data_IF_408398407956
#
_entry.id   IF_408398407956
#
_cell.length_a   1.000
_cell.length_b   1.000
_cell.length_c   1.000
_cell.angle_alpha   90.00
_cell.angle_beta   90.00
_cell.angle_gamma   90.00
#
_symmetry.space_group_name_H-M   'P 1'
#
loop_
_entity.id
_entity.type
_entity.pdbx_description
1 polymer ?
#
# COMPACT_ATOMS: atom_id res chain seq x y z
N UNK A 1 13.91 3.58 -10.97
CA UNK A 1 15.07 4.91 -11.00
C UNK A 1 13.81 6.22 -11.67
N UNK A 2 13.24 5.69 -13.26
CA UNK A 2 12.36 6.83 -13.71
C UNK A 2 11.34 7.33 -12.84
N UNK A 3 10.63 6.71 -12.50
CA UNK A 3 9.60 6.70 -11.36
C UNK A 3 9.89 7.51 -10.10
N UNK A 4 11.04 6.88 -9.44
CA UNK A 4 11.65 7.88 -8.32
C UNK A 4 11.76 9.03 -8.82
N UNK A 5 12.19 9.50 -9.74
CA UNK A 5 12.69 10.41 -10.64
C UNK A 5 11.90 11.37 -10.68
N UNK A 6 10.42 11.13 -10.85
CA UNK A 6 9.70 12.01 -11.64
C UNK A 6 9.01 12.34 -10.44
N UNK A 7 8.49 11.22 -8.94
CA UNK A 7 8.33 11.97 -7.64
C UNK A 7 8.98 12.08 -7.08
N UNK A 8 10.05 13.29 -7.75
CA UNK A 8 10.80 14.26 -7.04
C UNK A 8 11.90 12.99 -5.71
N UNK A 9 12.13 11.92 -5.89
CA UNK A 9 12.70 11.29 -4.72
C UNK A 9 14.43 11.47 -4.90
N UNK A 10 15.09 11.81 -3.78
CA UNK A 10 16.85 12.12 -3.84
C UNK A 10 17.04 9.99 -4.28
N UNK A 11 17.46 9.62 -5.32
CA UNK A 11 17.87 8.45 -5.51
C UNK A 11 19.01 8.00 -4.75
N UNK A 12 19.38 6.46 -3.99
CA UNK A 12 20.28 6.02 -3.30
C UNK A 12 21.06 5.41 -4.31
N UNK A 13 21.94 5.45 -3.95
CA UNK A 13 23.59 5.13 -4.41
C UNK A 13 23.43 3.44 -4.49
N UNK A 14 22.75 2.85 -3.58
CA UNK A 14 23.25 1.49 -2.98
C UNK A 14 21.43 0.93 -3.35
N UNK A 15 21.40 -0.10 -3.85
CA UNK A 15 19.80 -0.93 -3.42
C UNK A 15 20.25 -2.16 -2.40
N UNK A 16 19.59 -2.59 -1.46
CA UNK A 16 19.59 -3.49 -0.88
C UNK A 16 18.63 -4.25 -0.63
N UNK A 17 18.15 -5.22 -1.29
CA UNK A 17 17.47 -6.75 -1.18
C UNK A 17 17.08 -7.19 0.01
N UNK A 18 16.20 -7.44 0.48
CA UNK A 18 15.81 -8.51 1.76
C UNK A 18 14.67 -9.59 1.24
N UNK A 19 15.01 -10.82 2.05
CA UNK A 19 13.76 -11.85 1.80
C UNK A 19 12.49 -11.59 2.82
N UNK A 20 11.55 -11.22 2.88
CA UNK A 20 10.38 -11.22 3.61
C UNK A 20 10.13 -12.36 3.63
N UNK A 21 9.82 -13.30 4.84
CA UNK A 21 9.29 -14.45 4.93
C UNK A 21 7.68 -14.46 5.89
N UNK A 22 6.64 -15.41 5.17
CA UNK A 22 5.59 -15.13 6.15
C UNK A 22 4.94 -16.38 5.75
N UNK A 23 3.94 -17.09 6.65
CA UNK A 23 3.49 -18.42 6.48
C UNK A 23 2.26 -18.58 5.58
N UNK A 24 1.91 -17.46 4.60
CA UNK A 24 0.74 -17.25 3.80
C UNK A 24 1.11 -18.10 2.28
N UNK A 25 0.12 -18.70 1.55
CA UNK A 25 0.36 -20.00 0.60
C UNK A 25 1.21 -19.33 -0.63
N UNK A 26 0.77 -17.53 -0.67
CA UNK A 26 0.80 -16.72 -1.90
C UNK A 26 2.56 -16.89 -2.35
N UNK A 27 3.37 -17.29 -1.62
CA UNK A 27 4.81 -17.26 -1.61
C UNK A 27 5.36 -18.78 -2.11
N UNK A 28 5.28 -19.03 -3.68
CA UNK A 28 5.91 -20.35 -4.24
C UNK A 28 7.37 -20.73 -3.91
N UNK A 29 7.97 -19.53 -3.62
CA UNK A 29 9.40 -19.31 -3.22
C UNK A 29 9.72 -19.29 -1.57
N UNK A 30 8.49 -19.53 -1.01
CA UNK A 30 8.64 -19.28 0.46
C UNK A 30 9.12 -17.91 1.27
N UNK A 31 9.28 -16.91 0.01
CA UNK A 31 9.82 -15.73 0.55
C UNK A 31 9.25 -14.70 -0.97
N UNK A 32 9.24 -13.09 -0.22
CA UNK A 32 8.77 -12.15 -1.07
C UNK A 32 10.32 -11.64 -1.14
N UNK A 33 10.84 -10.96 -2.23
CA UNK A 33 12.05 -10.13 -2.42
C UNK A 33 11.63 -8.68 -2.52
N UNK A 34 12.28 -8.08 -1.63
CA UNK A 34 11.95 -6.45 -1.27
C UNK A 34 12.54 -5.67 -0.89
N UNK A 35 12.71 -4.35 -1.39
CA UNK A 35 13.46 -3.22 -0.90
C UNK A 35 13.16 -2.68 -0.18
N UNK A 36 12.14 -3.06 0.73
CA UNK A 36 11.74 -2.15 1.91
C UNK A 36 11.80 -3.44 3.30
N UNK A 37 11.92 -2.38 4.31
CA UNK A 37 11.92 -3.39 6.07
C UNK A 37 12.93 -2.78 6.40
N UNK A 38 13.44 -3.36 7.24
CA UNK A 38 14.62 -2.81 8.67
C UNK A 38 16.07 -3.22 8.25
N UNK A 39 16.42 -4.16 6.97
CA UNK A 39 17.53 -4.18 5.92
C UNK A 39 17.81 -3.45 4.89
N UNK A 40 16.73 -3.48 4.23
CA UNK A 40 16.56 -2.50 2.86
C UNK A 40 17.03 -1.53 2.58
N UNK A 41 17.37 -1.23 1.54
CA UNK A 41 17.52 0.39 1.12
C UNK A 41 16.77 0.57 -0.22
N UNK A 42 15.81 1.31 -0.12
CA UNK A 42 14.84 1.70 -1.56
C UNK A 42 15.37 2.33 -2.53
N UNK A 43 14.89 2.35 -3.27
CA UNK A 43 15.45 3.15 -4.46
C UNK A 43 15.37 4.53 -4.47
N UNK A 44 14.26 5.02 -3.91
CA UNK A 44 14.16 6.72 -3.81
C UNK A 44 13.68 7.20 -2.63
N UNK A 45 13.94 7.91 -2.00
CA UNK A 45 13.74 8.47 -0.69
C UNK A 45 12.97 10.35 -0.89
N UNK A 46 12.94 10.86 0.03
CA UNK A 46 11.70 12.14 0.66
C UNK A 46 11.55 12.98 -0.82
N UNK A 47 10.55 12.39 -1.39
CA UNK A 47 10.22 12.68 -3.12
C UNK A 47 9.09 13.74 -2.33
N UNK A 48 8.53 14.67 -3.76
CA UNK A 48 7.06 15.05 -3.78
C UNK A 48 6.87 15.04 -4.89
N UNK A 49 5.58 14.67 -4.78
CA UNK A 49 4.34 14.37 -6.08
C UNK A 49 3.56 15.66 -6.04
N UNK A 50 3.05 16.21 -7.09
CA UNK A 50 1.54 17.09 -6.64
C UNK A 50 1.25 17.80 -5.15
N UNK A 51 2.49 18.04 -5.06
CA UNK A 51 2.12 18.60 -3.48
C UNK A 51 2.37 17.76 -2.45
N UNK A 52 2.11 16.30 -2.26
CA UNK A 52 2.42 15.25 -1.81
C UNK A 52 3.59 14.79 -1.17
N UNK A 53 4.09 14.61 0.08
CA UNK A 53 5.18 14.09 0.47
C UNK A 53 4.93 12.82 0.10
N UNK A 54 6.73 12.10 -0.47
CA UNK A 54 6.80 10.49 -0.64
C UNK A 54 7.74 10.30 0.55
N UNK A 55 7.90 9.41 0.90
CA UNK A 55 8.67 8.76 1.74
C UNK A 55 9.30 7.87 1.40
N UNK A 56 9.45 7.47 0.73
CA UNK A 56 9.79 6.39 -0.41
C UNK A 56 9.33 5.66 -1.51
N UNK A 57 10.03 4.97 -2.36
CA UNK A 57 9.49 4.14 -3.54
C UNK A 57 10.69 2.98 -3.71
N UNK A 58 10.05 2.00 -3.58
CA UNK A 58 10.54 0.34 -3.63
C UNK A 58 9.98 -0.26 -4.59
N UNK A 59 11.14 -1.21 -4.97
CA UNK A 59 10.72 -2.62 -5.61
C UNK A 59 10.18 -3.53 -5.03
N UNK A 60 9.48 -4.45 -5.25
CA UNK A 60 8.83 -6.36 -4.79
C UNK A 60 8.83 -6.91 -5.76
N UNK A 61 8.20 -8.47 -5.64
CA UNK A 61 7.92 -9.23 -6.33
C UNK A 61 6.49 -9.06 -5.63
N UNK A 62 5.77 -9.09 -7.14
CA UNK A 62 4.33 -9.28 -6.44
C UNK A 62 3.84 -10.97 -5.94
N UNK A 63 3.37 -11.60 -4.78
CA UNK A 63 2.64 -12.34 -4.91
C UNK A 63 1.58 -12.94 -5.21
N UNK A 64 1.49 -14.40 -5.12
CA UNK A 64 0.28 -14.85 -6.40
C UNK A 64 -0.70 -14.42 -5.54
N UNK A 65 -1.91 -14.11 -6.22
CA UNK A 65 -2.99 -14.28 -5.46
C UNK A 65 -3.95 -15.59 -4.77
N UNK A 66 -4.33 -15.41 -3.54
CA UNK A 66 -4.78 -16.20 -3.02
C UNK A 66 -6.25 -15.51 -2.21
N UNK A 67 -7.09 -16.40 -2.67
CA UNK A 67 -8.47 -16.12 -2.09
C UNK A 67 -8.26 -17.36 -0.58
N UNK A 68 -8.73 -16.89 0.74
CA UNK A 68 -8.56 -17.57 2.12
C UNK A 68 -9.85 -18.30 2.02
N UNK A 69 -11.26 -18.07 1.62
CA UNK A 69 -12.26 -18.82 1.23
C UNK A 69 -12.63 -19.74 0.98
N UNK A 70 -11.50 -20.39 -0.24
CA UNK A 70 -11.74 -21.03 -1.18
C UNK A 70 -10.49 -22.23 -1.74
N UNK A 71 -8.84 -21.28 -0.62
CA UNK A 71 -8.18 -22.20 -0.79
C UNK A 71 -7.43 -21.66 -1.90
N UNK A 72 -8.16 -21.40 -3.01
CA UNK A 72 -6.94 -21.17 -4.90
C UNK A 72 -6.22 -20.22 -4.51
N UNK A 73 -5.32 -20.23 -5.51
CA UNK A 73 -4.08 -19.69 -5.45
C UNK A 73 -3.65 -19.46 -7.18
N UNK A 74 -3.78 -18.37 -7.29
CA UNK A 74 -3.51 -18.22 -8.84
C UNK A 74 -2.26 -17.61 -8.82
N UNK A 75 -1.40 -18.12 -9.55
CA UNK A 75 0.40 -17.70 -9.57
C UNK A 75 0.52 -16.93 -11.27
N UNK A 76 0.11 -16.39 -12.06
CA UNK A 76 0.30 -15.68 -12.87
C UNK A 76 0.49 -14.39 -12.80
N UNK A 77 0.22 -13.72 -11.70
CA UNK A 77 1.52 -12.50 -11.28
C UNK A 77 2.41 -12.31 -10.34
N UNK A 78 2.68 -14.15 -10.07
CA UNK A 78 3.67 -14.10 -9.08
C UNK A 78 5.17 -13.86 -9.29
N UNK A 79 5.84 -13.08 -8.75
CA UNK A 79 7.38 -13.05 -9.09
C UNK A 79 7.23 -11.26 -10.17
N UNK A 80 6.01 -11.11 -10.54
CA UNK A 80 6.10 -9.90 -11.66
C UNK A 80 7.01 -8.52 -10.94
N UNK A 81 7.70 -7.64 -11.00
CA UNK A 81 7.83 -6.71 -10.40
C UNK A 81 7.11 -5.57 -10.15
N UNK A 82 6.90 -5.17 -8.65
CA UNK A 82 5.96 -4.24 -8.38
C UNK A 82 6.35 -3.72 -7.95
N UNK A 83 5.96 -2.09 -8.18
CA UNK A 83 6.69 -0.95 -7.32
C UNK A 83 5.66 -0.42 -6.33
N UNK A 84 6.01 0.10 -4.48
CA UNK A 84 5.36 0.56 -3.56
C UNK A 84 5.79 1.72 -4.20
N UNK A 85 4.92 2.65 -3.76
CA UNK A 85 5.55 4.07 -3.73
C UNK A 85 4.40 4.61 -2.19
N UNK A 86 5.23 4.93 -1.06
CA UNK A 86 4.45 5.39 0.15
C UNK A 86 4.68 6.87 0.18
N UNK A 87 3.43 7.32 0.46
CA UNK A 87 3.28 9.10 1.05
C UNK A 87 3.55 9.30 2.52
N UNK A 88 3.66 10.24 2.59
CA UNK A 88 3.38 11.02 3.90
C UNK A 88 1.59 11.13 4.23
N UNK A 89 1.30 11.13 5.18
CA UNK A 89 -0.16 11.79 5.21
C UNK A 89 -0.15 12.99 5.02
N UNK A 90 -0.31 13.63 4.08
CA UNK A 90 -0.94 15.15 3.76
C UNK A 90 -2.09 15.35 2.94
N UNK A 91 -2.87 14.22 2.71
CA UNK A 91 -4.17 14.32 2.08
C UNK A 91 -5.09 14.47 3.42
N UNK A 92 -5.74 15.79 2.76
CA UNK A 92 -6.95 16.10 3.20
C UNK A 92 -8.55 15.75 3.20
N UNK A 93 -8.71 14.85 1.83
CA UNK A 93 -9.94 14.44 1.70
C UNK A 93 -9.82 13.41 0.70
N UNK A 94 -10.84 12.68 0.66
CA UNK A 94 -10.42 11.45 -0.47
C UNK A 94 -10.81 11.88 -1.95
N UNK A 95 -11.10 12.81 -2.50
CA UNK A 95 -11.00 13.64 -3.51
C UNK A 95 -9.92 14.12 -3.86
N UNK A 96 -9.07 14.51 -3.00
CA UNK A 96 -7.65 14.71 -3.12
C UNK A 96 -7.02 13.64 -3.64
N UNK A 97 -6.99 12.68 -2.94
CA UNK A 97 -6.46 10.87 -2.93
C UNK A 97 -6.95 10.43 -4.15
N UNK A 98 -8.04 10.91 -4.96
CA UNK A 98 -8.14 10.53 -6.28
C UNK A 98 -8.04 10.83 -7.79
N UNK A 99 -7.97 12.30 -7.12
CA UNK A 99 -7.17 13.00 -8.40
C UNK A 99 -5.86 13.12 -8.17
N UNK A 100 -5.52 12.98 -6.93
CA UNK A 100 -3.68 12.57 -6.98
C UNK A 100 -3.32 11.31 -7.69
N UNK A 101 -4.18 10.50 -7.63
CA UNK A 101 -4.00 8.88 -7.99
C UNK A 101 -4.33 8.87 -9.25
N UNK A 102 -5.33 9.69 -10.31
CA UNK A 102 -5.52 9.86 -11.44
C UNK A 102 -3.78 10.57 -12.62
N UNK A 103 -3.57 11.46 -11.74
CA UNK A 103 -2.10 12.02 -12.07
C UNK A 103 -1.44 11.39 -12.06
N UNK A 104 -1.19 10.76 -10.74
CA UNK A 104 0.41 9.41 -10.72
C UNK A 104 0.02 8.53 -11.96
N UNK A 105 -1.05 7.76 -12.10
CA UNK A 105 -1.50 6.77 -12.84
C UNK A 105 -0.86 7.35 -14.21
N UNK A 106 -1.89 8.61 -14.70
CA UNK A 106 -1.63 9.13 -16.05
C UNK A 106 0.01 9.43 -16.41
N UNK A 107 0.43 9.90 -15.53
CA UNK A 107 1.96 10.53 -15.76
C UNK A 107 3.12 9.37 -16.50
N UNK A 108 2.72 8.26 -15.06
CA UNK A 108 3.62 6.74 -14.87
C UNK A 108 3.41 6.30 -16.44
N UNK A 109 1.60 6.22 -16.61
CA UNK A 109 1.98 5.56 -18.00
C UNK A 109 2.04 6.21 -18.93
N UNK A 110 2.31 7.53 -19.27
CA UNK A 110 2.81 8.30 -20.25
C UNK A 110 4.19 8.20 -20.61
N UNK A 111 5.14 8.15 -19.71
CA UNK A 111 6.54 7.45 -19.51
C UNK A 111 6.57 6.08 -20.08
N UNK A 112 5.25 5.02 -19.90
CA UNK A 112 5.53 3.55 -19.69
C UNK A 112 6.25 2.99 -18.96
N UNK A 113 6.45 3.34 -17.53
CA UNK A 113 7.12 2.71 -17.08
C UNK A 113 6.10 1.75 -16.09
N UNK A 114 4.81 2.02 -16.38
CA UNK A 114 3.69 0.97 -15.69
C UNK A 114 3.15 0.31 -16.80
N UNK A 115 2.85 -0.95 -16.56
CA UNK A 115 1.34 -1.58 -17.41
C UNK A 115 0.48 -1.36 -16.94
N UNK A 116 -0.75 -0.70 -17.60
CA UNK A 116 -1.57 0.16 -17.27
C UNK A 116 -2.89 -0.85 -16.82
N UNK A 117 -2.51 -2.09 -17.47
CA UNK A 117 -3.53 -3.07 -17.72
C UNK A 117 -3.17 -4.07 -16.25
N UNK A 118 -1.92 -4.27 -15.57
CA UNK A 118 -2.00 -4.38 -14.41
C UNK A 118 -2.70 -4.49 -13.35
N UNK A 119 -3.18 -3.14 -12.95
CA UNK A 119 -4.42 -3.00 -12.44
C UNK A 119 -3.20 -2.03 -11.16
N UNK A 120 -3.82 -1.76 -10.18
CA UNK A 120 -3.36 -0.71 -9.12
C UNK A 120 -4.39 -1.62 -7.69
N UNK A 121 -3.29 -1.48 -6.86
CA UNK A 121 -3.83 -2.20 -5.21
C UNK A 121 -3.14 -0.70 -4.13
N UNK A 122 -4.21 -0.30 -3.43
CA UNK A 122 -3.82 0.53 -2.53
C UNK A 122 -3.95 -0.09 -0.82
N UNK A 123 -2.95 0.13 -0.22
CA UNK A 123 -3.05 0.40 1.01
C UNK A 123 -3.34 1.35 1.94
N UNK A 124 -4.60 1.76 2.21
CA UNK A 124 -4.80 3.30 2.81
C UNK A 124 -5.29 3.60 3.98
N UNK A 125 -4.10 3.98 5.01
CA UNK A 125 -4.44 4.66 6.13
C UNK A 125 -5.02 6.00 5.95
N UNK A 126 -5.97 5.86 6.93
CA UNK A 126 -7.45 6.94 7.50
C UNK A 126 -6.78 7.49 9.32
N UNK A 127 -6.47 8.62 9.50
CA UNK A 127 -6.72 9.10 10.81
C UNK A 127 -7.82 10.41 11.17
N UNK A 128 -8.04 10.50 11.97
CA UNK A 128 -9.08 11.89 12.27
C UNK A 128 -7.86 12.86 13.47
N UNK A 129 -6.75 13.28 13.19
CA UNK A 129 -5.97 13.85 14.40
C UNK A 129 -6.90 14.63 15.12
N UNK A 130 -8.00 15.62 14.36
CA UNK A 130 -9.00 16.77 15.49
C UNK A 130 -9.85 15.57 16.75
N UNK A 131 -10.11 14.24 16.35
CA UNK A 131 -10.47 13.21 17.36
C UNK A 131 -9.45 12.78 18.17
N UNK A 132 -8.23 12.97 18.00
CA UNK A 132 -6.89 12.49 18.61
C UNK A 132 -6.94 10.75 17.73
N UNK A 133 -7.92 10.15 16.97
CA UNK A 133 -7.42 9.07 16.63
C UNK A 133 -6.16 8.38 15.81
N UNK A 134 -5.80 7.20 16.42
CA UNK A 134 -4.78 6.81 15.92
C UNK A 134 -5.46 6.23 14.46
N UNK A 135 -4.04 5.86 13.20
CA UNK A 135 -4.20 5.17 12.11
C UNK A 135 -4.81 3.98 12.01
N UNK A 136 -5.89 3.96 11.02
CA UNK A 136 -6.64 2.80 10.72
C UNK A 136 -6.07 2.29 9.21
N UNK A 137 -5.63 0.70 8.81
CA UNK A 137 -5.19 0.41 7.70
C UNK A 137 -6.06 0.12 7.24
N UNK A 138 -6.83 0.09 5.91
CA UNK A 138 -7.45 -0.22 5.11
C UNK A 138 -7.14 -1.47 3.78
N UNK A 139 -6.93 -2.41 4.00
CA UNK A 139 -6.42 -3.62 3.11
C UNK A 139 -6.45 -3.68 2.17
N UNK A 140 -5.76 -3.50 0.50
CA UNK A 140 -6.06 -4.08 -0.72
C UNK A 140 -7.00 -3.53 -1.41
N UNK A 141 -7.39 -2.41 -1.26
CA UNK A 141 -8.23 -1.65 -2.60
C UNK A 141 -7.37 -1.35 -3.25
N UNK A 142 -8.13 -2.04 -4.64
CA UNK A 142 -7.80 -2.22 -6.11
C UNK A 142 -8.78 -1.45 -7.16
N UNK A 143 -9.39 -0.55 -6.65
CA UNK A 143 -9.61 0.34 -7.50
C UNK A 143 -9.90 2.15 -7.10
N UNK A 144 -9.61 2.86 -7.99
CA UNK A 144 -9.59 4.43 -7.63
C UNK A 144 -10.82 4.06 -6.87
N UNK A 145 -12.50 4.15 -7.53
CA UNK A 145 -13.42 4.00 -6.82
C UNK A 145 -13.69 3.61 -5.44
N UNK A 146 -13.13 2.05 -5.21
CA UNK A 146 -13.26 1.84 -4.01
C UNK A 146 -12.58 2.55 -2.68
N UNK A 147 -10.78 3.24 -3.80
CA UNK A 147 -10.38 3.79 -2.95
C UNK A 147 -10.79 5.04 -2.16
N UNK A 148 -11.42 5.62 -2.56
CA UNK A 148 -12.39 6.79 -2.70
C UNK A 148 -13.40 6.33 -1.43
N UNK A 149 -14.22 5.62 -1.93
CA UNK A 149 -15.33 5.04 -0.80
C UNK A 149 -15.15 4.15 0.34
N UNK A 150 -13.67 3.89 0.13
CA UNK A 150 -13.14 3.06 1.75
C UNK A 150 -12.85 4.25 2.47
N UNK A 151 -12.34 5.33 2.30
CA UNK A 151 -12.07 6.24 2.33
C UNK A 151 -13.04 6.93 3.49
N UNK A 152 -13.85 7.31 2.99
CA UNK A 152 -15.24 7.77 3.18
C UNK A 152 -15.95 6.96 4.13
N UNK A 153 -16.27 5.76 4.09
CA UNK A 153 -16.74 4.85 4.97
C UNK A 153 -16.22 4.74 6.20
N UNK A 154 -14.83 4.81 6.04
CA UNK A 154 -14.01 4.89 7.79
C UNK A 154 -13.88 5.86 8.22
N UNK A 155 -13.89 7.31 7.60
CA UNK A 155 -14.33 8.19 8.00
C UNK A 155 -15.49 8.54 8.84
N UNK A 156 -16.54 8.19 7.90
CA UNK A 156 -17.81 8.23 8.18
C UNK A 156 -17.49 7.41 9.92
N UNK A 157 -17.49 5.90 9.70
CA UNK A 157 -17.45 4.85 11.12
C UNK A 157 -16.84 5.26 12.37
N UNK A 158 -15.17 6.21 11.79
CA UNK A 158 -14.55 7.08 12.97
C UNK A 158 -15.25 8.04 13.79
N UNK A 159 -16.29 8.56 12.68
CA UNK A 159 -16.69 10.35 13.51
C UNK A 159 -18.15 9.46 14.08
N UNK A 160 -18.96 8.30 13.54
CA UNK A 160 -20.11 7.80 14.04
C UNK A 160 -19.89 6.86 15.59
N UNK A 161 -19.30 6.03 15.59
CA UNK A 161 -18.30 5.44 16.44
C UNK A 161 -17.57 5.33 17.14
N UNK A 162 -16.43 6.23 16.99
CA UNK A 162 -15.68 7.00 17.90
C UNK A 162 -14.48 6.83 17.13
N UNK A 163 -12.94 7.26 17.48
CA UNK A 163 -11.73 6.75 17.26
C UNK A 163 -11.31 5.51 17.68
N UNK A 164 -10.54 4.74 17.29
CA UNK A 164 -9.84 3.58 17.81
C UNK A 164 -8.68 4.42 18.51
N UNK A 165 -8.35 3.77 19.72
CA UNK A 165 -6.52 3.92 20.62
C UNK A 165 -5.62 3.24 20.05
N UNK A 166 -5.96 2.20 19.42
CA UNK A 166 -5.02 0.91 19.11
C UNK A 166 -4.79 0.63 17.25
N UNK A 167 -3.93 0.97 16.77
CA UNK A 167 -4.04 0.39 15.34
C UNK A 167 -4.85 -0.47 15.12
N UNK A 168 -5.72 -0.72 14.04
CA UNK A 168 -6.27 -1.68 13.67
C UNK A 168 -5.80 -1.88 11.74
N UNK A 169 -6.00 -3.16 11.74
CA UNK A 169 -6.38 -3.47 10.11
C UNK A 169 -7.72 -3.55 9.81
N UNK A 170 -8.23 -3.37 8.82
CA UNK A 170 -9.69 -3.79 8.24
C UNK A 170 -9.53 -3.28 7.06
N UNK A 171 -10.98 -4.42 6.61
CA UNK A 171 -10.98 -4.58 5.27
C UNK A 171 -12.23 -3.57 4.63
N UNK A 172 -12.26 -2.95 3.53
CA UNK A 172 -13.01 -2.52 2.82
C UNK A 172 -14.53 -3.53 1.89
N UNK A 173 -15.74 -3.15 2.73
CA UNK A 173 -16.99 -4.38 1.96
C UNK A 173 -17.54 -3.17 0.95
N UNK A 174 -16.96 -3.50 -0.35
CA UNK A 174 -17.78 -2.78 -1.54
C UNK A 174 -19.45 -2.62 -1.78
N UNK A 175 -20.24 -3.83 -1.40
CA UNK A 175 -21.59 -3.95 -1.56
C UNK A 175 -22.23 -3.39 -0.24
N UNK A 176 -21.78 -3.34 0.97
CA UNK A 176 -22.10 -2.45 2.36
C UNK A 176 -21.62 -1.01 2.56
N UNK A 177 -20.68 -0.88 1.52
CA UNK A 177 -19.80 0.41 1.78
C UNK A 177 -19.39 0.61 3.30
N UNK A 178 -18.55 -0.47 3.89
CA UNK A 178 -18.15 -0.67 5.03
C UNK A 178 -17.26 -1.13 5.22
N UNK A 179 -16.20 -0.85 6.43
CA UNK A 179 -14.49 -1.56 7.00
C UNK A 179 -15.27 -2.09 7.89
N UNK A 180 -14.50 -3.29 7.70
CA UNK A 180 -14.92 -4.44 8.74
C UNK A 180 -13.22 -4.62 9.73
N UNK A 181 -13.34 -4.88 10.77
CA UNK A 181 -12.17 -5.09 11.40
C UNK A 181 -11.17 -6.44 11.21
N UNK A 182 -10.22 -6.61 10.88
CA UNK A 182 -9.58 -8.06 10.28
C UNK A 182 -8.62 -8.27 11.92
N UNK A 183 -7.94 -7.17 12.33
CA UNK A 183 -7.21 -7.52 13.41
C UNK A 183 -6.43 -5.96 13.69
N UNK A 184 -6.09 -6.40 15.01
CA UNK A 184 -5.71 -5.19 16.08
C UNK A 184 -3.85 -5.33 15.91
N UNK A 185 -2.86 -4.21 15.69
CA UNK A 185 -1.86 -4.35 15.57
C UNK A 185 -0.86 -4.62 16.60
N UNK A 186 -1.57 -4.93 17.45
CA UNK A 186 -0.51 -6.23 18.53
C UNK A 186 -0.56 -7.71 18.25
N UNK A 187 -1.34 -7.85 17.64
CA UNK A 187 -0.69 -9.25 16.55
C UNK A 187 -0.12 -8.94 15.40
N UNK A 188 1.22 -8.07 15.52
CA UNK A 188 2.12 -7.77 14.60
C UNK A 188 2.31 -9.36 13.37
N UNK A 189 2.03 -9.80 12.04
CA UNK A 189 2.68 -10.91 11.76
C UNK A 189 3.69 -11.09 11.83
N UNK A 190 4.21 -12.22 12.33
CA UNK A 190 5.65 -12.19 12.29
C UNK A 190 6.20 -12.61 11.20
N UNK A 191 7.26 -11.04 10.46
CA UNK A 191 7.75 -10.80 9.34
C UNK A 191 9.02 -11.55 9.96
N UNK A 192 9.52 -12.11 9.11
CA UNK A 192 10.65 -12.60 9.33
C UNK A 192 11.85 -11.78 7.78
N UNK A 193 12.75 -11.01 8.30
CA UNK A 193 13.40 -10.51 7.32
C UNK A 193 14.93 -10.85 7.61
N UNK A 194 15.30 -11.49 6.14
CA UNK A 194 16.50 -12.12 6.01
C UNK A 194 17.66 -10.86 4.66
N UNK A 195 18.32 -9.83 5.24
CA UNK A 195 19.09 -9.70 4.19
C UNK A 195 19.59 -10.41 2.99
N UNK A 196 20.26 -10.16 1.76
CA UNK A 196 21.05 -10.43 0.85
C UNK A 196 22.41 -10.22 0.69
#
# INVERSE_FOLDING_TARGET
IQIALILGCKINEKLIWQRKHYSWPDLPKGFQNTISGPYAIPVGVDGKFQGIKITECHLEEDPAAWNPETGEIDYNRSGSPLIEIVTEPDFSSSDQVLEWLKQLITTLGYIKAIDKNAGIKADVNVSLPELKGVRVEIKNVNSLTNIKNAIEAEVTRQKKEGVTKKQETRRYDDKKYTTTLMRLKENAEDYRFISD
#
